data_IF_360262592512
#
_entry.id   IF_360262592512
#
_cell.length_a   1.000
_cell.length_b   1.000
_cell.length_c   1.000
_cell.angle_alpha   90.00
_cell.angle_beta   90.00
_cell.angle_gamma   90.00
#
_symmetry.space_group_name_H-M   'P 1'
#
loop_
_entity.id
_entity.type
_entity.pdbx_description
1 polymer ?
#
# COMPACT_ATOMS: atom_id res chain seq x y z
N UNK A 1 1.18 -1.19 -12.89
CA UNK A 1 2.08 -2.79 -14.21
C UNK A 1 3.28 -3.40 -13.25
N UNK A 2 3.93 -1.94 -13.05
CA UNK A 2 5.59 -2.47 -12.35
C UNK A 2 5.35 -3.31 -11.26
N UNK A 3 4.34 -3.64 -10.80
CA UNK A 3 4.63 -4.38 -9.12
C UNK A 3 5.32 -5.76 -8.77
N UNK A 4 4.67 -6.38 -9.75
CA UNK A 4 5.10 -7.78 -10.20
C UNK A 4 6.88 -7.66 -10.27
N UNK A 5 7.06 -6.78 -11.31
CA UNK A 5 8.66 -6.93 -11.56
C UNK A 5 9.49 -6.92 -10.08
N UNK A 6 9.29 -6.62 -8.83
CA UNK A 6 10.06 -6.36 -7.82
C UNK A 6 9.35 -6.99 -6.67
N UNK A 7 8.31 -7.23 -6.04
CA UNK A 7 7.29 -7.77 -5.51
C UNK A 7 7.41 -8.87 -5.41
N UNK A 8 7.73 -10.04 -4.40
CA UNK A 8 7.91 -11.14 -4.29
C UNK A 8 7.06 -11.98 -3.42
N UNK A 9 6.50 -11.43 -2.75
CA UNK A 9 5.41 -11.90 -1.18
C UNK A 9 4.03 -11.65 -1.86
N UNK A 10 3.65 -11.24 -2.96
CA UNK A 10 2.18 -10.79 -2.92
C UNK A 10 2.02 -12.02 -4.49
N UNK A 11 0.06 -12.23 -3.51
CA UNK A 11 -0.17 -14.00 -4.95
C UNK A 11 -1.42 -13.38 -5.13
N UNK A 12 -2.05 -12.55 -4.62
CA UNK A 12 -3.16 -11.55 -5.52
C UNK A 12 -3.32 -10.37 -5.17
N UNK A 13 -3.28 -8.97 -6.26
CA UNK A 13 -3.36 -7.83 -6.18
C UNK A 13 -4.80 -7.13 -6.86
N UNK A 14 -5.29 -6.42 -6.43
CA UNK A 14 -6.65 -5.94 -6.62
C UNK A 14 -6.76 -4.37 -6.74
N UNK A 15 -7.27 -3.39 -7.56
CA UNK A 15 -7.45 -1.88 -7.34
C UNK A 15 -8.88 -2.31 -6.93
N UNK A 16 -8.99 -1.48 -5.46
CA UNK A 16 -10.57 -1.75 -5.46
C UNK A 16 -11.44 -0.28 -5.75
N UNK A 17 -11.10 1.02 -5.80
CA UNK A 17 -11.22 1.81 -5.83
C UNK A 17 -10.29 3.28 -6.16
N UNK A 18 -10.30 3.59 -7.26
CA UNK A 18 -9.31 5.14 -7.26
C UNK A 18 -10.16 6.29 -6.88
N UNK A 19 -9.46 6.81 -6.42
CA UNK A 19 -10.28 8.25 -4.70
C UNK A 19 -9.67 9.70 -6.03
N UNK A 20 -8.64 9.15 -7.13
CA UNK A 20 -7.71 10.40 -7.54
C UNK A 20 -6.37 9.91 -8.35
N UNK A 21 -5.99 10.28 -8.98
CA UNK A 21 -5.05 10.43 -10.08
C UNK A 21 -3.08 9.49 -8.97
N UNK A 22 -3.33 10.10 -7.97
CA UNK A 22 -2.25 9.84 -6.92
C UNK A 22 -2.46 8.88 -6.03
N UNK A 23 -4.09 8.99 -5.53
CA UNK A 23 -4.48 7.96 -4.46
C UNK A 23 -5.32 6.53 -5.21
N UNK A 24 -5.00 5.54 -4.60
CA UNK A 24 -5.74 4.16 -5.03
C UNK A 24 -6.58 3.17 -3.73
N UNK A 25 -6.84 2.78 -3.83
CA UNK A 25 -7.65 1.99 -2.45
C UNK A 25 -7.32 0.16 -3.03
N UNK A 26 -5.92 -0.46 -2.41
CA UNK A 26 -5.72 -1.85 -3.16
C UNK A 26 -5.60 -2.88 -2.13
N UNK A 27 -6.66 -3.99 -2.42
CA UNK A 27 -6.72 -4.89 -1.83
C UNK A 27 -5.80 -6.17 -2.21
N UNK A 28 -4.89 -7.03 -1.33
CA UNK A 28 -4.31 -7.90 -1.66
C UNK A 28 -3.69 -8.80 -0.70
N UNK A 29 -3.63 -10.15 -0.98
CA UNK A 29 -3.26 -11.24 -0.67
C UNK A 29 -1.89 -11.64 -0.78
N UNK A 30 -0.92 -12.29 0.84
CA UNK A 30 0.00 -12.09 0.52
C UNK A 30 0.69 -13.76 0.48
N UNK A 31 1.55 -14.21 0.39
CA UNK A 31 2.14 -15.92 0.47
C UNK A 31 2.36 -16.00 1.75
N UNK A 32 1.52 -17.64 2.06
CA UNK A 32 0.81 -17.51 3.15
C UNK A 32 2.88 -17.97 4.04
N UNK A 33 2.82 -18.01 4.74
CA UNK A 33 4.13 -17.99 6.28
C UNK A 33 3.52 -19.02 7.29
N UNK A 34 3.63 -19.87 6.71
CA UNK A 34 3.86 -21.58 7.99
C UNK A 34 4.25 -21.19 9.13
N UNK A 35 3.79 -21.55 10.21
CA UNK A 35 2.28 -22.33 10.35
C UNK A 35 1.14 -21.51 10.15
N UNK A 36 1.13 -20.19 10.48
CA UNK A 36 0.34 -19.23 10.37
C UNK A 36 -0.70 -19.06 9.39
N UNK A 37 -2.26 -18.74 9.40
CA UNK A 37 -3.03 -18.55 8.19
C UNK A 37 -2.59 -16.96 7.36
N UNK A 38 -3.03 -17.58 5.83
CA UNK A 38 -2.63 -16.79 5.11
C UNK A 38 -3.49 -15.03 5.57
N UNK A 39 -2.47 -13.97 4.86
CA UNK A 39 -3.12 -12.22 5.24
C UNK A 39 -3.34 -11.95 3.82
N UNK A 40 -4.18 -10.76 4.40
CA UNK A 40 -4.69 -9.73 3.12
C UNK A 40 -4.84 -8.94 3.67
N UNK A 41 -4.62 -7.32 2.58
CA UNK A 41 -4.64 -6.32 3.66
C UNK A 41 -5.52 -5.35 2.77
N UNK A 42 -5.87 -4.61 3.10
CA UNK A 42 -6.79 -3.59 2.40
C UNK A 42 -5.91 -2.63 2.58
N UNK A 43 -6.07 -1.76 1.79
CA UNK A 43 -5.35 -0.29 2.42
C UNK A 43 -5.36 1.08 1.13
N UNK A 44 -5.44 2.22 1.67
CA UNK A 44 -5.05 3.18 0.91
C UNK A 44 -4.09 3.57 0.41
N UNK A 45 -3.29 3.61 -0.74
CA UNK A 45 -2.07 3.62 -1.09
C UNK A 45 -1.79 5.56 -2.19
N UNK A 46 -1.35 6.75 -1.52
CA UNK A 46 -1.28 7.75 -1.77
C UNK A 46 0.42 8.08 -2.15
N UNK A 47 0.18 8.99 -2.73
CA UNK A 47 1.92 9.36 -3.60
C UNK A 47 1.73 10.65 -3.50
N UNK A 48 2.78 11.48 -2.74
CA UNK A 48 2.93 12.79 -2.45
C UNK A 48 4.00 13.40 -2.46
N UNK A 49 3.97 14.92 -3.48
CA UNK A 49 5.36 15.64 -3.05
C UNK A 49 4.77 16.66 -1.80
N UNK A 50 5.79 16.58 -0.68
CA UNK A 50 6.26 17.32 0.48
C UNK A 50 7.08 18.70 -0.09
N UNK A 51 6.67 19.61 -0.01
CA UNK A 51 7.45 20.69 -0.15
C UNK A 51 8.46 21.12 1.22
N UNK A 52 9.50 21.78 0.53
CA UNK A 52 10.77 22.15 1.64
C UNK A 52 10.48 22.42 2.69
N UNK A 53 10.60 22.23 3.90
CA UNK A 53 9.96 22.98 4.79
C UNK A 53 11.21 24.67 5.23
N UNK A 54 12.20 24.41 4.91
CA UNK A 54 13.08 25.74 4.51
C UNK A 54 13.83 25.90 2.81
N UNK A 55 14.30 27.12 2.21
CA UNK A 55 14.56 27.04 1.18
C UNK A 55 16.44 26.05 1.55
N UNK A 56 16.63 25.41 2.33
CA UNK A 56 17.89 24.60 2.57
C UNK A 56 17.30 23.61 2.67
N UNK A 57 16.15 23.36 2.52
CA UNK A 57 15.61 21.07 3.06
C UNK A 57 15.33 20.52 1.35
N UNK A 58 15.39 19.79 1.33
CA UNK A 58 15.16 19.30 -0.26
C UNK A 58 13.77 18.67 0.42
N UNK A 59 12.82 19.08 -1.23
CA UNK A 59 12.02 18.13 -1.38
C UNK A 59 11.50 16.93 -0.99
N UNK A 60 10.63 16.46 -0.73
CA UNK A 60 10.44 15.04 -0.44
C UNK A 60 9.36 14.49 -1.02
N UNK A 61 9.52 13.32 -1.78
CA UNK A 61 8.34 12.61 -2.73
C UNK A 61 8.08 10.84 -1.14
N UNK A 62 6.92 11.10 -0.88
CA UNK A 62 6.40 10.08 -0.15
C UNK A 62 5.14 9.13 -0.68
N UNK A 63 5.49 8.01 -0.54
CA UNK A 63 4.40 7.20 -0.83
C UNK A 63 4.04 6.53 0.59
N UNK A 64 2.50 6.59 0.86
CA UNK A 64 2.02 5.76 2.47
C UNK A 64 0.84 4.93 1.67
N UNK A 65 1.27 3.68 2.67
CA UNK A 65 0.23 2.52 2.13
C UNK A 65 -0.31 2.14 4.11
N UNK A 66 -1.71 2.85 4.30
CA UNK A 66 -2.32 2.73 5.28
C UNK A 66 -3.30 2.00 5.21
N UNK A 67 -4.04 0.94 6.26
CA UNK A 67 -4.99 -0.17 6.43
C UNK A 67 -6.50 1.11 6.40
N UNK A 68 -7.43 0.78 5.67
CA UNK A 68 -8.83 1.88 5.53
C UNK A 68 -9.76 0.82 6.03
N UNK A 69 -10.70 0.90 5.77
CA UNK A 69 -12.13 -0.07 5.79
C UNK A 69 -13.03 0.47 4.28
N UNK A 70 -13.23 -0.53 3.94
CA UNK A 70 -14.32 -0.11 2.59
C UNK A 70 -15.38 -0.98 2.23
N UNK A 71 -16.34 -1.03 1.97
CA UNK A 71 -17.82 -1.83 1.81
C UNK A 71 -17.35 -2.77 1.15
N UNK A 72 -16.55 -2.66 -0.23
CA UNK A 72 -16.56 -3.92 -0.73
C UNK A 72 -15.13 -4.22 -0.78
N UNK A 73 -14.56 -4.86 0.48
CA UNK A 73 -13.87 -5.27 0.92
C UNK A 73 -13.95 -6.65 0.86
N UNK A 74 -12.98 -7.53 -0.25
CA UNK A 74 -13.34 -9.22 -0.41
C UNK A 74 -13.34 -10.11 1.10
N UNK A 75 -14.50 -10.43 1.32
CA UNK A 75 -14.40 -11.67 2.22
C UNK A 75 -13.99 -13.06 2.12
N UNK A 76 -12.26 -13.02 2.96
CA UNK A 76 -11.91 -13.48 2.36
C UNK A 76 -11.57 -14.83 3.84
N UNK A 77 -12.28 -15.98 3.62
CA UNK A 77 -12.32 -16.81 5.06
C UNK A 77 -10.90 -17.60 5.37
N UNK A 78 -10.14 -17.70 4.08
CA UNK A 78 -8.73 -18.08 4.24
C UNK A 78 -8.00 -17.03 4.88
N UNK A 79 -8.22 -16.14 5.15
CA UNK A 79 -7.03 -14.91 4.95
C UNK A 79 -7.60 -14.19 6.77
N UNK A 80 -6.23 -13.80 7.53
CA UNK A 80 -6.41 -12.88 8.70
C UNK A 80 -6.43 -11.79 7.91
N UNK A 81 -7.04 -10.68 8.71
CA UNK A 81 -6.91 -9.27 8.04
C UNK A 81 -5.83 -8.79 8.38
N UNK A 82 -4.55 -8.13 7.71
CA UNK A 82 -3.63 -7.63 8.57
C UNK A 82 -3.85 -6.28 8.21
N UNK A 83 -3.40 -5.14 9.39
CA UNK A 83 -3.20 -3.87 9.17
C UNK A 83 -1.78 -3.02 9.35
N UNK A 84 -1.92 -2.24 7.98
CA UNK A 84 -0.65 -1.66 8.19
C UNK A 84 -0.77 -0.18 8.10
N UNK A 85 0.66 0.24 8.32
CA UNK A 85 1.02 1.97 8.41
C UNK A 85 2.32 2.00 8.28
N UNK A 86 2.56 2.20 6.37
CA UNK A 86 4.10 2.07 5.52
C UNK A 86 4.21 3.18 4.95
N UNK A 87 5.25 3.80 5.24
CA UNK A 87 5.62 5.24 4.29
C UNK A 87 7.19 4.69 3.58
N UNK A 88 7.12 5.34 2.27
CA UNK A 88 8.50 5.03 1.47
C UNK A 88 8.69 6.99 1.54
N UNK A 89 10.01 6.82 1.65
CA UNK A 89 10.26 8.41 1.65
C UNK A 89 11.96 8.80 0.64
N UNK A 90 11.63 9.56 -0.41
CA UNK A 90 12.59 9.87 -1.03
C UNK A 90 13.12 11.39 -1.18
N UNK A 91 13.71 11.79 -1.38
CA UNK A 91 14.57 13.25 -1.28
C UNK A 91 16.11 12.83 -2.04
N UNK A 92 16.28 14.05 -2.72
CA UNK A 92 17.11 13.77 -4.04
C UNK A 92 18.15 15.04 -3.17
N UNK A 93 19.63 14.98 -2.89
CA UNK A 93 20.15 14.95 -1.95
C UNK A 93 20.95 16.68 -3.31
#
# INVERSE_FOLDING_TARGET
DVRNDWETTIENFHVVETLADNAIIIYQTHKRVWPASQRDVLYLSVIRKIPALTENDPETWIVCNFSVDHDSAPLNNRCVRAKINVAMICQTL
#
